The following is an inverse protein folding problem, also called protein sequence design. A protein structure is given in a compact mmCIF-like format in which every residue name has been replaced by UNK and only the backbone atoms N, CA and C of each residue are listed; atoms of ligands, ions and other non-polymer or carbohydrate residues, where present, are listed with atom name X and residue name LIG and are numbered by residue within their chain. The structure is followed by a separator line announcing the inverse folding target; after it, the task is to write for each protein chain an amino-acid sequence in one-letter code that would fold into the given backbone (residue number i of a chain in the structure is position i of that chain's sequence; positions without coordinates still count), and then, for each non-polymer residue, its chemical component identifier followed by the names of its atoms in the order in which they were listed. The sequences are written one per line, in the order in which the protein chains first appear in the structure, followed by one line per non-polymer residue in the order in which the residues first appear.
data_IF_104985392432
#
_entry.id   IF_104985392432
#
_cell.length_a   1.000
_cell.length_b   1.000
_cell.length_c   1.000
_cell.angle_alpha   90.00
_cell.angle_beta   90.00
_cell.angle_gamma   90.00
#
_symmetry.space_group_name_H-M   'P 1'
#
loop_
_entity.id
_entity.type
_entity.pdbx_description
1 polymer ?
#
# COMPACT_ATOMS: atom_id res chain seq x y z
N UNK A 1 -15.45 2.41 21.48
CA UNK A 1 -15.73 2.70 19.86
C UNK A 1 -13.98 3.21 19.13
N UNK A 2 -13.42 4.37 20.07
CA UNK A 2 -12.15 4.17 18.72
C UNK A 2 -11.34 2.86 18.29
N UNK A 3 -11.18 2.35 19.53
CA UNK A 3 -10.42 1.08 18.89
C UNK A 3 -10.95 -0.24 18.13
N UNK A 4 -12.11 0.20 17.46
CA UNK A 4 -12.38 -0.70 16.51
C UNK A 4 -12.33 -0.07 15.06
N UNK A 5 -12.09 1.41 15.04
CA UNK A 5 -12.00 2.08 14.19
C UNK A 5 -10.90 1.97 13.58
N UNK A 6 -9.80 2.05 14.86
CA UNK A 6 -8.22 1.59 14.86
C UNK A 6 -8.04 0.12 13.78
N UNK A 7 -8.72 -0.78 14.35
CA UNK A 7 -8.58 -2.30 13.33
C UNK A 7 -9.42 -2.28 12.25
N UNK A 8 -10.16 -1.71 11.81
CA UNK A 8 -10.83 -1.62 10.84
C UNK A 8 -9.28 -0.46 9.63
N UNK A 9 -9.29 0.54 10.35
CA UNK A 9 -8.14 1.08 9.08
C UNK A 9 -6.80 0.41 9.24
N UNK A 10 -6.54 -0.87 10.16
CA UNK A 10 -5.54 -1.67 9.69
C UNK A 10 -5.77 -2.67 8.64
N UNK A 11 -7.06 -3.20 9.17
CA UNK A 11 -7.41 -4.35 7.87
C UNK A 11 -7.39 -3.35 6.22
N UNK A 12 -8.29 -2.05 5.90
CA UNK A 12 -8.38 -1.36 5.21
C UNK A 12 -7.10 -1.38 4.67
N UNK A 13 -6.01 -0.45 5.12
CA UNK A 13 -4.70 -0.10 5.28
C UNK A 13 -3.92 -1.28 4.74
N UNK A 14 -3.61 -3.02 5.56
CA UNK A 14 -3.47 -3.93 4.85
C UNK A 14 -4.03 -4.31 3.53
N UNK A 15 -4.96 -4.24 2.71
CA UNK A 15 -5.76 -4.58 1.78
C UNK A 15 -5.55 -3.86 0.82
N UNK A 16 -5.19 -2.58 1.01
CA UNK A 16 -4.55 -1.43 0.01
C UNK A 16 -3.53 -1.82 -0.24
N UNK A 17 -2.35 -1.96 1.10
CA UNK A 17 -1.00 -2.59 0.48
C UNK A 17 -0.84 -3.32 -0.22
N UNK A 18 -1.30 -4.40 0.16
CA UNK A 18 -2.09 -5.74 -0.73
C UNK A 18 -1.71 -5.62 -2.31
N UNK A 19 -3.17 -4.60 -2.14
CA UNK A 19 -3.81 -4.04 -4.17
C UNK A 19 -2.44 -3.73 -4.53
N UNK A 20 -1.63 -2.29 -3.49
CA UNK A 20 -0.59 -1.51 -4.26
C UNK A 20 0.24 -2.43 -4.90
N UNK A 21 0.28 -3.54 -4.34
CA UNK A 21 1.41 -4.37 -4.59
C UNK A 21 1.54 -5.25 -5.84
N UNK A 22 -0.13 -5.58 -5.62
CA UNK A 22 -0.57 -6.48 -6.76
C UNK A 22 -0.38 -5.84 -8.08
N UNK A 23 -0.76 -4.08 -7.98
CA UNK A 23 -0.60 -3.68 -9.19
C UNK A 23 0.36 -2.98 -9.94
N UNK A 24 1.82 -3.40 -9.03
CA UNK A 24 2.76 -2.78 -9.43
C UNK A 24 3.22 -3.85 -10.72
N UNK A 25 2.64 -5.57 -10.15
CA UNK A 25 2.79 -6.82 -11.16
C UNK A 25 1.79 -6.45 -12.43
N UNK A 26 0.49 -5.86 -12.24
CA UNK A 26 0.07 -5.67 -13.62
C UNK A 26 0.51 -4.82 -14.31
N UNK A 27 0.89 -3.60 -14.03
CA UNK A 27 2.25 -2.64 -14.70
C UNK A 27 2.69 -3.12 -15.34
N UNK A 28 3.70 -3.77 -14.53
CA UNK A 28 4.77 -4.71 -15.32
C UNK A 28 4.55 -5.53 -16.42
N UNK A 29 3.34 -6.27 -16.38
CA UNK A 29 2.43 -6.96 -17.21
C UNK A 29 1.74 -6.59 -18.48
N UNK A 30 1.25 -5.72 -18.19
CA UNK A 30 1.42 -4.34 -19.22
C UNK A 30 2.20 -3.72 -19.74
N UNK A 31 3.50 -3.45 -19.30
CA UNK A 31 4.60 -3.00 -19.82
C UNK A 31 5.16 -4.09 -21.30
N UNK A 32 4.91 -5.77 -20.51
CA UNK A 32 5.43 -6.18 -21.23
C UNK A 32 4.65 -6.83 -22.83
N UNK A 33 3.62 -6.26 -22.67
CA UNK A 33 3.12 -6.34 -24.21
C UNK A 33 3.20 -5.16 -24.88
N UNK A 34 4.01 -3.95 -24.44
CA UNK A 34 4.53 -2.68 -25.48
C UNK A 34 5.93 -3.10 -25.37
N UNK A 35 6.58 -4.13 -25.15
CA UNK A 35 7.94 -4.17 -25.53
C UNK A 35 9.31 -3.88 -24.56
N UNK A 36 8.79 -2.76 -23.99
CA UNK A 36 9.92 -2.12 -22.83
C UNK A 36 9.51 -2.00 -21.43
N UNK A 37 9.86 -3.73 -20.88
CA UNK A 37 9.42 -3.84 -19.49
C UNK A 37 10.45 -3.68 -18.54
N UNK A 38 11.19 -3.61 -17.84
CA UNK A 38 11.51 -3.92 -16.36
C UNK A 38 11.57 -4.89 -15.55
N UNK A 39 12.47 -5.49 -15.87
CA UNK A 39 12.65 -7.13 -15.48
C UNK A 39 11.61 -7.13 -13.97
N UNK A 40 12.22 -6.37 -13.24
CA UNK A 40 11.69 -6.32 -11.60
C UNK A 40 10.73 -5.46 -11.50
N UNK A 41 9.40 -6.02 -10.85
CA UNK A 41 8.30 -5.24 -10.60
C UNK A 41 8.40 -4.13 -9.45
N UNK A 42 9.49 -4.58 -8.86
CA UNK A 42 9.96 -3.29 -7.15
C UNK A 42 10.97 -1.74 -8.20
N UNK A 43 11.36 -2.32 -9.59
CA UNK A 43 11.28 -0.96 -10.19
C UNK A 43 10.27 0.15 -10.17
N UNK A 44 9.19 -0.39 -10.80
CA UNK A 44 8.04 0.65 -11.00
C UNK A 44 7.38 0.84 -9.54
N UNK A 45 8.37 0.54 -8.27
CA UNK A 45 7.78 1.28 -7.30
C UNK A 45 9.02 2.62 -7.06
N UNK A 46 9.72 2.71 -7.60
CA UNK A 46 10.57 4.22 -8.04
C UNK A 46 10.18 5.32 -8.55
N UNK A 47 8.93 5.30 -9.06
CA UNK A 47 7.51 5.88 -9.69
C UNK A 47 7.38 6.37 -8.52
N UNK A 48 7.36 7.93 -8.69
CA UNK A 48 6.93 8.70 -8.06
C UNK A 48 5.38 9.00 -7.18
N UNK A 49 4.76 8.45 -8.41
CA UNK A 49 3.11 8.23 -7.82
C UNK A 49 2.77 6.79 -7.37
N UNK A 50 3.81 5.80 -7.37
CA UNK A 50 3.74 4.59 -6.75
C UNK A 50 4.30 4.34 -5.38
N UNK A 51 5.26 5.06 -5.12
CA UNK A 51 6.05 5.43 -3.81
C UNK A 51 5.03 6.75 -3.10
N UNK A 52 4.55 7.61 -3.58
CA UNK A 52 3.23 8.34 -2.46
C UNK A 52 2.01 7.45 -2.08
N UNK A 53 1.65 6.64 -3.29
CA UNK A 53 0.45 5.50 -2.47
C UNK A 53 0.69 4.71 -1.37
N UNK A 54 1.94 4.43 -1.30
CA UNK A 54 2.34 3.09 -0.89
C UNK A 54 2.71 3.66 0.31
N UNK A 55 3.66 4.64 0.58
CA UNK A 55 3.89 5.68 1.46
C UNK A 55 2.71 6.36 2.28
N UNK A 56 1.78 6.66 1.83
CA UNK A 56 0.48 6.96 2.31
C UNK A 56 -0.06 5.49 2.93
N UNK A 57 -0.30 4.80 2.42
CA UNK A 57 -1.12 3.91 2.76
C UNK A 57 0.07 2.96 4.07
N UNK A 58 1.02 2.95 3.82
CA UNK A 58 1.93 2.67 5.35
C UNK A 58 1.60 3.90 6.45
N UNK A 59 1.65 4.91 6.26
CA UNK A 59 1.23 6.37 7.22
C UNK A 59 -0.28 5.68 7.47
N UNK A 60 -1.15 5.68 6.94
CA UNK A 60 -2.79 5.19 7.70
C UNK A 60 -2.69 3.87 8.34
N UNK A 61 -1.50 3.08 7.95
CA UNK A 61 -1.66 1.86 8.75
C UNK A 61 -0.93 2.27 10.33
N UNK A 62 0.34 2.83 10.11
CA UNK A 62 0.93 3.27 11.60
C UNK A 62 -0.19 4.14 12.09
N UNK A 63 -0.95 4.95 11.72
CA UNK A 63 -1.73 5.84 12.76
C UNK A 63 -2.53 4.91 12.96
N UNK A 64 -3.55 3.72 12.24
CA UNK A 64 -4.46 3.13 12.78
C UNK A 64 -3.89 1.89 13.56
N UNK A 65 -2.71 1.85 13.81
CA UNK A 65 -2.01 0.58 14.62
C UNK A 65 -1.92 1.40 16.48
N UNK A 66 -1.54 2.95 16.05
CA UNK A 66 -1.14 3.86 17.07
C UNK A 66 -2.68 4.13 17.53
N UNK A 67 -3.94 4.36 17.03
CA UNK A 67 -5.09 4.43 17.64
C UNK A 67 -5.83 2.75 17.95
N UNK A 68 -5.13 1.96 17.69
CA UNK A 68 -6.12 0.55 18.28
C UNK A 68 -5.06 0.13 19.40
N UNK A 69 -3.78 0.81 19.39
CA UNK A 69 -3.15 -0.03 20.83
C UNK A 69 -2.68 0.85 21.56
N UNK A 70 -2.41 2.27 21.31
CA UNK A 70 -1.70 3.40 22.12
C UNK A 70 -2.56 3.76 22.64
N UNK A 71 -3.92 4.15 21.72
CA UNK A 71 -5.04 5.27 22.07
C UNK A 71 -6.17 4.03 23.21
N UNK A 72 -4.92 3.97 24.43
CA UNK A 72 -5.76 3.71 25.87
C UNK A 72 -6.99 5.00 26.06
N UNK A 73 -8.12 4.45 26.25
CA UNK A 73 -8.76 5.67 27.08
C UNK A 73 -8.32 6.46 28.41
#
# INVERSE_FOLDING_TARGET
MKKHWGIGGIILGLLFLSAELYCLKVIQSLEMLHGTWLLNAWEYMKEPQCLIAILTTIGVIIYSCYLAFFSKK
#
